data_IF_428943928962
#
_entry.id   IF_428943928962
#
_cell.length_a   1.000
_cell.length_b   1.000
_cell.length_c   1.000
_cell.angle_alpha   90.00
_cell.angle_beta   90.00
_cell.angle_gamma   90.00
#
_symmetry.space_group_name_H-M   'P 1'
#
loop_
_entity.id
_entity.type
_entity.pdbx_description
1 polymer ?
#
# COMPACT_ATOMS: atom_id res chain seq x y z
N UNK A 1 9.22 0.33 2.04
CA UNK A 1 8.48 1.15 2.56
C UNK A 1 7.32 0.98 3.13
N UNK A 2 7.38 1.58 4.03
CA UNK A 2 6.15 0.92 5.49
C UNK A 2 4.29 0.91 5.28
N UNK A 3 4.21 -0.02 4.20
CA UNK A 3 2.64 -0.04 4.06
C UNK A 3 1.82 -0.17 4.88
N UNK A 4 1.72 -0.69 6.05
CA UNK A 4 1.55 -0.99 7.50
C UNK A 4 1.03 0.69 7.84
N UNK A 5 2.35 1.22 7.54
CA UNK A 5 1.65 3.09 7.85
C UNK A 5 0.75 3.66 7.54
N UNK A 6 0.84 3.35 6.24
CA UNK A 6 0.12 4.13 5.30
C UNK A 6 -1.73 4.14 5.23
N UNK A 7 -2.58 5.45 5.33
CA UNK A 7 -3.97 5.44 5.40
C UNK A 7 -4.29 4.76 3.99
N UNK A 8 -3.59 4.89 3.08
CA UNK A 8 -4.63 4.41 1.60
C UNK A 8 -4.06 2.55 1.77
N UNK A 9 -3.56 2.06 2.45
CA UNK A 9 -3.36 0.58 2.51
C UNK A 9 -4.18 -0.01 3.08
N UNK A 10 -4.88 -1.31 2.88
CA UNK A 10 -5.77 -2.15 3.23
C UNK A 10 -5.48 -3.47 2.93
N UNK A 11 -6.28 -4.35 3.21
CA UNK A 11 -6.35 -5.86 3.42
C UNK A 11 -7.30 -6.16 2.69
N UNK A 12 -7.31 -6.70 1.54
CA UNK A 12 -8.43 -7.19 0.62
C UNK A 12 -8.53 -8.76 0.91
N UNK A 13 -10.46 -8.90 0.79
CA UNK A 13 -10.54 -10.46 0.76
C UNK A 13 -10.37 -11.06 -0.07
N UNK A 14 -9.32 -11.14 -0.70
CA UNK A 14 -8.84 -12.31 -2.29
C UNK A 14 -7.77 -12.90 -1.91
N UNK A 15 -7.75 -14.35 -1.40
CA UNK A 15 -6.71 -14.87 -0.90
C UNK A 15 -5.79 -14.92 -2.04
N UNK A 16 -5.82 -14.58 -3.28
CA UNK A 16 -4.46 -13.98 -4.38
C UNK A 16 -3.90 -12.82 -3.94
N UNK A 17 -4.63 -11.88 -3.85
CA UNK A 17 -3.84 -10.28 -3.65
C UNK A 17 -4.35 -10.16 -2.22
N UNK A 18 -4.09 -10.32 -1.06
CA UNK A 18 -4.34 -9.69 0.32
C UNK A 18 -3.92 -8.56 0.63
N UNK A 19 -3.13 -7.36 -0.53
CA UNK A 19 -2.97 -6.39 -0.27
C UNK A 19 -3.40 -5.48 -1.13
N UNK A 20 -4.03 -4.51 -0.79
CA UNK A 20 -4.63 -3.48 -1.64
C UNK A 20 -4.00 -1.79 -1.35
N UNK A 21 -3.99 -1.25 -2.54
CA UNK A 21 -3.61 0.51 -2.21
C UNK A 21 -4.64 1.09 -3.02
N UNK A 22 -5.60 1.93 -2.09
CA UNK A 22 -6.70 2.81 -2.77
C UNK A 22 -5.99 4.04 -3.33
N UNK A 23 -4.70 4.53 -3.62
CA UNK A 23 -4.49 5.46 -3.75
C UNK A 23 -4.05 5.01 -5.71
N UNK A 24 -3.33 3.83 -5.50
CA UNK A 24 -3.22 3.38 -6.90
C UNK A 24 -4.06 2.59 -7.38
N UNK A 25 -5.07 2.22 -6.81
CA UNK A 25 -6.37 1.17 -7.14
C UNK A 25 -5.70 -0.27 -7.57
N UNK A 26 -4.75 -0.59 -6.70
CA UNK A 26 -4.03 -2.08 -7.20
C UNK A 26 -4.40 -2.97 -6.02
N UNK A 27 -4.49 -3.74 -6.11
CA UNK A 27 -4.37 -5.47 -5.56
C UNK A 27 -3.14 -5.81 -5.98
N UNK A 28 -2.21 -6.22 -5.00
CA UNK A 28 -0.77 -7.17 -4.69
C UNK A 28 -1.08 -8.22 -4.17
N UNK A 29 -0.17 -9.11 -4.46
CA UNK A 29 0.38 -10.28 -3.25
C UNK A 29 0.86 -10.09 -2.52
N UNK A 30 2.25 -8.99 -2.53
CA UNK A 30 2.70 -8.41 -1.53
C UNK A 30 2.43 -7.22 -1.18
N UNK A 31 3.55 -6.27 -0.77
CA UNK A 31 3.42 -5.03 -0.26
C UNK A 31 3.11 -3.82 -1.46
N UNK A 32 2.25 -3.08 -1.81
CA UNK A 32 1.53 -2.63 -3.14
C UNK A 32 2.85 -1.76 -3.48
N UNK A 33 3.57 -0.75 -2.49
CA UNK A 33 4.92 -0.28 -2.28
C UNK A 33 5.82 -0.79 -3.08
N UNK A 34 6.18 -2.33 -2.93
CA UNK A 34 7.39 -2.77 -3.83
C UNK A 34 6.83 -3.41 -4.95
N UNK A 35 5.45 -3.73 -4.93
CA UNK A 35 4.95 -4.08 -6.65
C UNK A 35 5.28 -2.77 -7.38
N UNK A 36 4.99 -1.41 -6.98
CA UNK A 36 4.88 -0.14 -7.33
C UNK A 36 6.21 0.39 -7.45
N UNK A 37 7.11 -0.19 -7.15
CA UNK A 37 8.86 0.00 -6.64
C UNK A 37 9.55 -0.99 -7.75
N UNK A 38 8.65 -2.49 -7.97
CA UNK A 38 9.14 -3.48 -9.36
C UNK A 38 9.16 -2.83 -10.35
N UNK A 39 7.81 -2.67 -10.94
CA UNK A 39 7.41 -2.54 -11.87
C UNK A 39 7.19 -0.56 -12.80
N UNK A 40 7.66 0.20 -11.80
CA UNK A 40 7.95 1.61 -12.21
C UNK A 40 9.43 2.22 -12.15
N UNK A 41 10.15 1.50 -11.21
CA UNK A 41 11.50 1.89 -10.78
C UNK A 41 11.09 3.09 -9.41
N UNK A 42 9.76 3.47 -9.36
CA UNK A 42 9.12 4.51 -8.95
C UNK A 42 9.13 4.24 -7.24
N UNK A 43 9.31 4.90 -5.86
CA UNK A 43 9.01 4.65 -4.70
C UNK A 43 7.59 5.63 -4.75
N UNK A 44 6.76 4.57 -4.06
CA UNK A 44 5.23 5.12 -3.79
C UNK A 44 5.25 6.51 -3.04
N UNK A 45 4.87 7.23 -4.01
CA UNK A 45 4.80 8.92 -3.79
C UNK A 45 3.44 9.35 -2.96
N UNK A 46 2.53 8.33 -3.24
CA UNK A 46 1.21 8.28 -2.56
C UNK A 46 1.01 8.07 -1.12
N UNK A 47 3.01 7.33 -0.50
CA UNK A 47 2.56 7.31 1.08
C UNK A 47 1.92 8.58 1.76
N UNK A 48 0.78 8.13 2.60
CA UNK A 48 0.45 9.36 3.42
C UNK A 48 0.35 8.03 4.63
N UNK A 49 0.96 8.82 5.81
CA UNK A 49 0.87 8.41 7.37
C UNK A 49 -0.28 8.34 7.69
N UNK A 50 -0.85 6.90 8.27
CA UNK A 50 -2.01 7.04 9.42
C UNK A 50 -1.41 8.07 10.42
N UNK A 51 -2.50 9.16 10.64
CA UNK A 51 -2.25 10.10 11.82
C UNK A 51 -1.98 9.21 12.76
N UNK A 52 -0.98 9.40 13.95
CA UNK A 52 -0.57 8.59 15.11
C UNK A 52 -1.55 9.32 15.70
N UNK A 53 -3.10 8.81 16.18
CA UNK A 53 -4.17 10.06 16.86
C UNK A 53 -3.17 9.67 18.21
N UNK A 54 -3.36 11.32 18.31
CA UNK A 54 -2.69 12.06 19.65
C UNK A 54 -4.03 11.62 20.41
N UNK A 55 -3.34 10.70 21.55
CA UNK A 55 -4.27 10.03 22.52
C UNK A 55 -3.84 11.52 24.46
#
# INVERSE_FOLDING_TARGET
MKCNKCKHYYITWDARFPHGCSAYRIKSRYKPANDVLRLTGLKCRYFSAKDPKRR
#
